data_IF_442420196628
#
_entry.id   IF_442420196628
#
_cell.length_a   1.000
_cell.length_b   1.000
_cell.length_c   1.000
_cell.angle_alpha   90.00
_cell.angle_beta   90.00
_cell.angle_gamma   90.00
#
_symmetry.space_group_name_H-M   'P 1'
#
loop_
_entity.id
_entity.type
_entity.pdbx_description
1 polymer ?
#
# COMPACT_ATOMS: atom_id res chain seq x y z
N UNK A 1 0.93 9.07 66.29
CA UNK A 1 1.25 9.24 64.85
C UNK A 1 -0.20 9.23 64.13
N UNK A 2 -0.22 10.04 63.06
CA UNK A 2 -1.23 9.57 62.24
C UNK A 2 -0.72 7.97 60.97
N UNK A 3 -1.69 7.46 61.24
CA UNK A 3 -1.61 6.05 60.18
C UNK A 3 -0.67 5.95 59.24
N UNK A 4 0.28 5.67 58.90
CA UNK A 4 0.16 5.56 57.16
C UNK A 4 -0.16 4.74 56.25
N UNK A 5 -1.06 3.83 56.76
CA UNK A 5 -2.52 2.48 56.30
C UNK A 5 -3.47 3.49 55.37
N UNK A 6 -3.56 4.79 55.25
CA UNK A 6 -4.44 5.23 54.02
C UNK A 6 -3.89 5.85 53.00
N UNK A 7 -2.66 6.21 52.92
CA UNK A 7 -2.37 6.79 52.02
C UNK A 7 -2.05 5.34 50.53
N UNK A 8 -1.42 4.08 51.12
CA UNK A 8 -1.31 2.98 50.40
C UNK A 8 -2.65 2.21 49.91
N UNK A 9 -3.33 2.17 50.76
CA UNK A 9 -4.99 1.89 50.30
C UNK A 9 -5.41 2.89 49.47
N UNK A 10 -5.21 4.24 49.37
CA UNK A 10 -6.07 4.97 48.05
C UNK A 10 -5.18 5.07 47.14
N UNK A 11 -3.65 4.76 47.19
CA UNK A 11 -3.15 4.39 46.24
C UNK A 11 -3.22 3.24 45.21
N UNK A 12 -3.43 2.22 45.87
CA UNK A 12 -4.11 0.62 45.76
C UNK A 12 -4.97 0.99 44.58
N UNK A 13 -6.14 1.69 44.97
CA UNK A 13 -7.41 1.89 44.87
C UNK A 13 -7.37 3.05 43.50
N UNK A 14 -6.38 3.87 43.68
CA UNK A 14 -6.15 4.70 42.13
C UNK A 14 -5.23 3.75 40.89
N UNK A 15 -4.67 2.57 41.31
CA UNK A 15 -4.11 2.13 40.63
C UNK A 15 -4.62 1.31 39.95
N UNK A 16 -6.40 0.72 41.06
CA UNK A 16 -6.73 -0.14 40.20
C UNK A 16 -8.22 0.52 39.01
N UNK A 17 -8.42 1.48 39.89
CA UNK A 17 -9.17 2.56 38.65
C UNK A 17 -8.73 2.89 37.39
N UNK A 18 -7.27 3.10 37.30
CA UNK A 18 -6.60 3.37 35.75
C UNK A 18 -6.60 1.75 35.36
N UNK A 19 -5.87 1.02 35.91
CA UNK A 19 -6.06 -0.35 35.19
C UNK A 19 -7.57 -0.29 34.61
N UNK A 20 -8.37 -0.65 35.65
CA UNK A 20 -10.08 -0.52 34.81
C UNK A 20 -10.39 0.47 34.14
N UNK A 21 -9.89 1.39 33.63
CA UNK A 21 -10.09 2.66 32.93
C UNK A 21 -9.53 2.12 31.53
N UNK A 22 -7.80 2.16 31.51
CA UNK A 22 -6.74 1.31 30.77
C UNK A 22 -7.79 -0.05 30.09
N UNK A 23 -8.23 -0.96 30.86
CA UNK A 23 -9.03 -2.44 30.36
C UNK A 23 -10.26 -1.80 29.79
N UNK A 24 -11.12 -0.58 30.13
CA UNK A 24 -12.67 -0.20 29.61
C UNK A 24 -11.73 0.10 28.02
N UNK A 25 -11.08 1.28 28.08
CA UNK A 25 -10.52 1.83 27.09
C UNK A 25 -9.90 0.23 25.90
N UNK A 26 -9.19 0.02 26.40
CA UNK A 26 -8.80 -1.46 25.02
C UNK A 26 -10.04 -1.73 24.95
N UNK A 27 -10.95 -2.67 25.29
CA UNK A 27 -12.09 -3.27 25.32
C UNK A 27 -12.96 -2.32 24.12
N UNK A 28 -13.25 -0.68 24.48
CA UNK A 28 -13.40 -0.06 23.66
C UNK A 28 -13.21 -0.34 21.78
N UNK A 29 -11.44 0.23 22.40
CA UNK A 29 -11.03 0.27 20.83
C UNK A 29 -11.03 -1.19 20.24
N UNK A 30 -11.23 -1.91 20.56
CA UNK A 30 -11.53 -3.49 20.05
C UNK A 30 -12.55 -3.88 19.87
N UNK A 31 -13.57 -3.19 20.45
CA UNK A 31 -15.16 -3.37 19.55
C UNK A 31 -15.30 -2.74 18.63
N UNK A 32 -14.22 -1.29 18.71
CA UNK A 32 -14.72 -0.51 17.27
C UNK A 32 -14.00 -1.52 16.08
N UNK A 33 -12.45 -1.78 16.36
CA UNK A 33 -11.89 -2.18 15.32
C UNK A 33 -12.86 -3.95 14.79
N UNK A 34 -13.45 -4.69 15.69
CA UNK A 34 -14.25 -6.04 15.52
C UNK A 34 -15.25 -5.27 14.49
N UNK A 35 -16.27 -4.13 14.48
CA UNK A 35 -17.29 -3.60 14.04
C UNK A 35 -16.85 -3.15 13.24
N UNK A 36 -15.40 -2.55 12.78
CA UNK A 36 -15.20 -1.74 11.54
C UNK A 36 -15.36 -2.32 10.14
N UNK A 37 -16.38 -2.22 9.05
CA UNK A 37 -16.35 -3.35 8.39
C UNK A 37 -15.30 -2.41 6.88
N UNK A 38 -13.93 -2.73 7.14
CA UNK A 38 -12.98 -2.55 5.99
C UNK A 38 -13.28 -3.37 4.86
N UNK A 39 -13.51 -2.35 3.96
CA UNK A 39 -13.58 -3.25 2.70
C UNK A 39 -12.63 -3.53 1.97
N UNK A 40 -12.63 -4.51 0.97
CA UNK A 40 -11.33 -4.80 0.39
C UNK A 40 -10.99 -3.33 -0.60
N UNK A 41 -12.12 -2.77 -0.86
CA UNK A 41 -11.28 -1.45 -1.90
C UNK A 41 -11.16 -0.32 -0.51
N UNK A 42 -11.10 -0.53 0.87
CA UNK A 42 -10.46 0.66 1.44
C UNK A 42 -9.07 -0.25 1.72
N UNK A 43 -8.59 -1.14 1.59
CA UNK A 43 -7.40 -2.23 2.12
C UNK A 43 -6.59 -1.45 0.46
N UNK A 44 -7.38 -1.70 -1.06
CA UNK A 44 -6.84 -1.82 -1.55
C UNK A 44 -6.23 -0.06 -1.95
N UNK A 45 -7.66 0.87 -1.32
CA UNK A 45 -6.87 2.38 -1.63
C UNK A 45 -5.95 2.64 0.04
N UNK A 46 -5.46 1.98 0.33
CA UNK A 46 -4.64 2.81 1.59
C UNK A 46 -3.38 2.10 0.88
N UNK A 47 -3.30 0.70 0.14
CA UNK A 47 -1.86 0.51 -0.41
C UNK A 47 -1.58 1.31 -1.47
N UNK A 48 -2.46 1.59 -2.60
CA UNK A 48 -1.95 2.60 -3.51
C UNK A 48 -1.61 3.98 -2.74
N UNK A 49 -2.23 4.32 -1.75
CA UNK A 49 -1.64 5.62 -1.05
C UNK A 49 -0.61 5.39 -0.61
N UNK A 50 0.01 4.20 0.04
CA UNK A 50 1.15 4.43 0.50
C UNK A 50 2.30 3.89 -0.62
N UNK A 51 2.28 3.42 -1.62
CA UNK A 51 2.86 3.18 -3.07
C UNK A 51 3.01 4.71 -3.79
N UNK A 52 1.74 5.49 -3.77
CA UNK A 52 1.92 6.85 -4.44
C UNK A 52 2.96 7.50 -3.20
N UNK A 53 2.76 7.23 -1.89
CA UNK A 53 3.76 8.06 -0.69
C UNK A 53 4.77 7.81 -1.05
N UNK A 54 5.53 6.61 -1.57
CA UNK A 54 6.95 6.05 -1.77
C UNK A 54 7.51 6.49 -2.92
N UNK A 55 6.74 7.10 -4.21
CA UNK A 55 7.22 7.13 -5.67
C UNK A 55 7.14 8.70 -5.35
N UNK A 56 6.97 9.69 -4.22
CA UNK A 56 6.94 11.06 -4.27
C UNK A 56 8.08 10.79 -3.37
N UNK A 57 8.27 10.09 -2.32
CA UNK A 57 9.41 10.53 -1.41
C UNK A 57 11.06 9.68 -1.64
N UNK A 58 10.50 8.56 -2.17
CA UNK A 58 11.80 8.17 -2.35
C UNK A 58 11.98 8.21 -3.69
N UNK A 59 11.29 7.95 -4.76
CA UNK A 59 12.00 8.09 -6.04
C UNK A 59 11.63 9.57 -6.50
N UNK A 60 11.80 10.52 -6.19
CA UNK A 60 11.79 11.99 -6.71
C UNK A 60 12.58 12.52 -7.46
N UNK A 61 13.66 11.59 -8.48
CA UNK A 61 14.71 11.53 -8.94
C UNK A 61 14.92 11.07 -10.04
N UNK A 62 13.23 10.02 -9.90
CA UNK A 62 13.02 9.31 -11.79
C UNK A 62 12.66 10.60 -12.30
N UNK A 63 12.58 10.10 -14.03
CA UNK A 63 12.08 11.02 -14.99
C UNK A 63 10.39 10.76 -15.01
N UNK A 64 10.50 11.84 -15.18
CA UNK A 64 8.54 12.38 -15.27
C UNK A 64 7.62 11.16 -16.29
N UNK A 65 8.12 10.57 -16.98
CA UNK A 65 7.49 10.06 -17.59
C UNK A 65 7.26 8.54 -17.36
N UNK A 66 8.39 8.06 -16.66
CA UNK A 66 8.73 7.22 -15.55
C UNK A 66 7.83 6.66 -13.96
N UNK A 67 7.87 7.92 -13.77
CA UNK A 67 6.84 8.57 -12.53
C UNK A 67 5.09 8.35 -12.70
N UNK A 68 5.22 8.86 -14.26
CA UNK A 68 3.76 8.89 -14.83
C UNK A 68 3.19 7.17 -14.73
N UNK A 69 4.19 6.87 -15.84
CA UNK A 69 4.23 4.72 -15.88
C UNK A 69 3.26 4.34 -14.56
N UNK A 70 4.79 4.49 -13.58
CA UNK A 70 4.22 3.96 -11.74
C UNK A 70 2.93 4.36 -11.39
N UNK A 71 2.55 5.60 -11.53
CA UNK A 71 1.14 5.63 -10.97
C UNK A 71 0.15 5.12 -12.37
N UNK A 72 0.61 5.19 -12.82
CA UNK A 72 -0.91 4.40 -14.24
C UNK A 72 -0.85 3.23 -13.06
N UNK A 73 0.34 2.31 -13.08
CA UNK A 73 0.19 1.10 -12.52
C UNK A 73 -0.27 0.70 -11.42
N UNK A 74 0.21 1.61 -10.32
CA UNK A 74 -0.43 1.51 -8.53
C UNK A 74 -2.20 2.10 -8.70
N UNK A 75 -2.47 2.93 -9.88
CA UNK A 75 -3.80 3.16 -10.10
C UNK A 75 -4.60 1.70 -10.61
N UNK A 76 -3.73 0.90 -11.53
CA UNK A 76 -5.00 -0.07 -12.23
C UNK A 76 -4.75 -1.26 -12.05
N UNK A 77 -3.24 -1.86 -11.37
CA UNK A 77 -2.74 -3.16 -10.78
C UNK A 77 -2.32 -3.40 -9.63
N UNK A 78 -3.50 -4.00 -8.51
CA UNK A 78 -2.73 -4.51 -7.32
C UNK A 78 -2.07 -5.08 -7.05
N UNK A 79 -1.38 -5.87 -7.81
CA UNK A 79 -0.11 -6.98 -7.95
C UNK A 79 1.13 -6.25 -8.21
N UNK A 80 1.31 -4.85 -9.08
CA UNK A 80 2.12 -4.43 -9.22
C UNK A 80 2.76 -3.50 -7.65
N UNK A 81 1.12 -2.67 -7.46
CA UNK A 81 1.25 -2.12 -6.64
C UNK A 81 2.13 -3.24 -5.07
N UNK A 82 1.44 -4.00 -4.67
CA UNK A 82 2.04 -4.87 -3.60
C UNK A 82 3.47 -5.12 -3.81
N UNK A 83 4.10 -5.19 -4.91
CA UNK A 83 5.45 -5.81 -5.32
C UNK A 83 6.34 -4.55 -5.31
N UNK A 84 5.84 -3.53 -5.86
CA UNK A 84 6.39 -2.03 -5.20
C UNK A 84 6.17 -1.56 -3.93
N UNK A 85 5.27 -1.87 -3.23
CA UNK A 85 5.51 -1.59 -1.79
C UNK A 85 6.21 -2.08 -1.17
N UNK A 86 6.61 -3.67 -1.16
CA UNK A 86 7.01 -4.70 -0.42
C UNK A 86 8.64 -4.34 -0.75
N UNK A 87 8.97 -4.53 -2.11
CA UNK A 87 10.60 -4.53 -2.40
C UNK A 87 11.30 -3.18 -1.68
N UNK A 88 12.22 -3.41 -0.61
CA UNK A 88 12.94 -2.84 0.14
C UNK A 88 14.30 -2.62 -0.21
N UNK A 89 14.66 -3.10 -1.15
CA UNK A 89 15.90 -3.04 -2.53
C UNK A 89 15.46 -1.89 -3.43
N UNK A 90 15.92 -0.84 -3.27
CA UNK A 90 15.79 0.25 -4.51
C UNK A 90 16.55 -0.32 -5.82
N UNK A 91 17.22 -1.01 -5.78
CA UNK A 91 18.00 -1.50 -7.38
C UNK A 91 17.11 -2.40 -7.93
N UNK A 92 16.81 -3.54 -6.54
CA UNK A 92 15.82 -4.96 -7.31
C UNK A 92 14.75 -3.80 -7.70
N UNK A 93 13.81 -2.67 -6.91
CA UNK A 93 12.60 -2.22 -7.79
C UNK A 93 13.21 -1.48 -8.86
N UNK A 94 14.03 -0.62 -9.11
CA UNK A 94 13.93 -0.32 -10.61
C UNK A 94 14.56 -1.23 -11.75
N UNK A 95 15.23 -2.30 -11.43
CA UNK A 95 15.22 -3.42 -12.38
C UNK A 95 13.52 -3.93 -12.53
N UNK A 96 12.95 -4.11 -11.76
CA UNK A 96 11.41 -4.93 -12.13
C UNK A 96 10.74 -3.52 -12.42
N UNK A 97 10.68 -2.26 -12.18
CA UNK A 97 10.24 -1.08 -13.16
C UNK A 97 10.92 -1.47 -14.39
N UNK A 98 12.31 -1.81 -14.89
CA UNK A 98 12.59 -1.81 -16.42
C UNK A 98 12.14 -2.55 -17.08
N UNK A 99 12.15 -3.63 -16.37
CA UNK A 99 11.27 -4.83 -17.26
C UNK A 99 10.27 -4.96 -17.28
N UNK A 100 9.52 -4.35 -16.30
CA UNK A 100 8.23 -4.02 -16.81
C UNK A 100 7.59 -3.07 -17.97
N UNK A 101 8.03 -2.02 -17.93
CA UNK A 101 8.02 -1.06 -19.15
C UNK A 101 8.78 -1.34 -20.41
N UNK A 102 9.90 -2.28 -20.38
CA UNK A 102 9.93 -3.22 -21.39
C UNK A 102 9.37 -4.15 -22.15
N UNK A 103 9.02 -4.89 -21.35
CA UNK A 103 7.61 -5.99 -21.49
C UNK A 103 6.70 -5.06 -22.30
N UNK A 104 6.07 -3.52 -21.81
CA UNK A 104 4.94 -3.31 -22.45
C UNK A 104 5.15 -2.49 -23.67
N UNK A 105 6.83 -2.03 -23.58
CA UNK A 105 7.61 -1.29 -25.05
C UNK A 105 7.30 -2.36 -26.38
N UNK A 106 7.98 -3.66 -25.64
CA UNK A 106 7.51 -5.13 -27.16
C UNK A 106 5.96 -5.50 -27.16
N UNK A 107 5.33 -5.33 -25.64
CA UNK A 107 3.83 -5.76 -26.49
C UNK A 107 3.02 -4.80 -27.29
N UNK A 108 3.64 -3.19 -27.20
CA UNK A 108 3.39 -2.17 -28.04
C UNK A 108 3.83 -2.52 -29.53
N UNK A 109 5.02 -3.10 -29.69
CA UNK A 109 5.70 -2.74 -30.87
C UNK A 109 4.98 -4.04 -31.65
N UNK A 110 4.82 -5.10 -30.89
CA UNK A 110 4.25 -6.28 -31.73
C UNK A 110 2.80 -5.85 -31.91
N UNK A 111 1.96 -4.99 -31.27
CA UNK A 111 0.59 -4.82 -31.86
C UNK A 111 0.93 -3.75 -32.87
N UNK A 112 1.83 -2.74 -33.22
CA UNK A 112 1.76 -1.87 -34.35
C UNK A 112 3.03 -3.19 -35.55
N UNK A 113 3.18 -4.10 -35.12
CA UNK A 113 3.86 -4.87 -36.23
C UNK A 113 2.60 -6.06 -36.54
N UNK A 114 1.34 -6.02 -36.17
CA UNK A 114 0.10 -6.54 -37.16
C UNK A 114 0.26 -5.70 -38.75
N UNK A 115 0.35 -6.73 -39.64
CA UNK A 115 0.63 -6.35 -40.95
C UNK A 115 -0.54 -6.02 -41.32
N UNK A 116 -0.48 -4.29 -41.61
CA UNK A 116 -1.15 -3.73 -42.79
C UNK A 116 -1.14 -4.86 -44.43
N UNK A 117 -2.25 -5.19 -44.73
CA UNK A 117 -2.39 -5.99 -45.57
C UNK A 117 -1.71 -7.13 -46.17
N UNK A 118 -2.50 -8.29 -46.07
CA UNK A 118 -2.47 -9.18 -47.20
C UNK A 118 -3.85 -9.49 -47.65
N UNK A 119 -3.36 -8.59 -48.54
CA UNK A 119 -4.54 -8.37 -50.20
C UNK A 119 -3.71 -9.43 -50.80
N UNK A 120 -4.76 -10.91 -50.62
CA UNK A 120 -4.15 -11.84 -51.48
C UNK A 120 -4.99 -11.46 -52.42
N UNK A 121 -4.41 -11.45 -53.65
CA UNK A 121 -4.79 -10.93 -55.25
C UNK A 121 -5.64 -12.39 -55.44
N UNK A 122 -6.68 -12.42 -55.99
CA UNK A 122 -8.03 -13.83 -56.20
C UNK A 122 -7.67 -14.03 -57.72
N UNK A 123 -6.54 -15.04 -57.89
CA UNK A 123 -6.81 -15.10 -59.57
C UNK A 123 -8.12 -16.06 -59.86
N UNK A 124 -9.54 -15.50 -60.07
CA UNK A 124 -10.42 -15.55 -60.75
C UNK A 124 -11.01 -14.97 -61.76
#
# INVERSE_FOLDING_TARGET
PPSCKSASAQQSHAAESLMLGMQGSLNFLTSLLNNLNITSEDKTSARRAVALTMLQEQDGDLPKDIKAFIRAMIVHNVGFTDVYTLTADKDECTEFIRAEVGGMQIKLAAKELLPVAVTIPNPF
#
